data_IF_012363015261
#
_entry.id   IF_012363015261
#
_cell.length_a   1.000
_cell.length_b   1.000
_cell.length_c   1.000
_cell.angle_alpha   90.00
_cell.angle_beta   90.00
_cell.angle_gamma   90.00
#
_symmetry.space_group_name_H-M   'P 1'
#
loop_
_entity.id
_entity.type
_entity.pdbx_description
1 polymer ?
#
# COMPACT_ATOMS: atom_id res chain seq x y z
N UNK A 1 -45.49 -4.59 44.76
CA UNK A 1 -45.26 -3.41 43.92
C UNK A 1 -43.96 -2.42 44.15
N UNK A 2 -43.17 -2.65 43.08
CA UNK A 2 -42.06 -1.53 42.77
C UNK A 2 -41.93 -1.50 41.68
N UNK A 3 -42.13 -0.27 41.05
CA UNK A 3 -42.14 -0.32 39.15
C UNK A 3 -40.92 0.40 38.66
N UNK A 4 -40.83 -0.20 37.10
CA UNK A 4 -39.42 0.17 36.95
C UNK A 4 -38.90 1.25 36.45
N UNK A 5 -37.85 2.12 36.74
CA UNK A 5 -36.89 3.24 36.61
C UNK A 5 -36.52 2.92 35.13
N UNK A 6 -36.93 3.81 33.98
CA UNK A 6 -36.05 4.01 32.86
C UNK A 6 -34.85 4.59 33.06
N UNK A 7 -33.90 4.24 32.89
CA UNK A 7 -32.64 5.12 31.82
C UNK A 7 -32.26 5.22 30.81
N UNK A 8 -32.15 5.88 29.97
CA UNK A 8 -32.29 5.86 28.31
C UNK A 8 -30.76 6.65 28.51
N UNK A 9 -29.79 6.24 28.43
CA UNK A 9 -28.51 6.38 27.74
C UNK A 9 -28.00 6.52 26.28
N UNK A 10 -28.23 7.68 25.83
CA UNK A 10 -27.98 8.03 24.58
C UNK A 10 -26.19 7.69 24.08
N UNK A 11 -26.62 6.98 22.92
CA UNK A 11 -24.95 6.79 22.26
C UNK A 11 -24.48 8.06 21.37
N UNK A 12 -23.93 8.89 22.55
CA UNK A 12 -22.98 10.35 21.76
C UNK A 12 -21.42 9.38 20.80
N UNK A 13 -21.85 9.60 19.88
CA UNK A 13 -20.99 10.02 18.51
C UNK A 13 -19.80 10.97 19.18
N UNK A 14 -18.98 10.48 20.36
CA UNK A 14 -17.95 11.17 20.53
C UNK A 14 -16.77 10.72 19.96
N UNK A 15 -16.00 12.20 18.39
CA UNK A 15 -15.37 12.42 17.90
C UNK A 15 -13.92 11.81 19.07
N UNK A 16 -13.60 10.39 18.86
CA UNK A 16 -12.53 9.51 19.06
C UNK A 16 -11.28 9.75 18.83
N UNK A 17 -10.55 10.95 17.98
CA UNK A 17 -9.27 11.32 17.87
C UNK A 17 -8.27 11.40 18.45
N UNK A 18 -8.75 12.23 19.96
CA UNK A 18 -8.09 12.98 20.51
C UNK A 18 -7.11 11.87 21.60
N UNK A 19 -7.50 10.78 22.19
CA UNK A 19 -6.55 10.08 22.81
C UNK A 19 -5.79 9.13 22.82
N UNK A 20 -5.92 8.53 21.33
CA UNK A 20 -4.97 7.90 20.56
C UNK A 20 -3.81 8.45 20.20
N UNK A 21 -3.69 10.18 19.71
CA UNK A 21 -2.78 10.81 19.62
C UNK A 21 -2.16 11.00 20.68
N UNK A 22 -2.27 11.34 22.10
CA UNK A 22 -1.79 11.71 23.04
C UNK A 22 -0.83 10.26 23.74
N UNK A 23 -1.04 9.08 22.86
CA UNK A 23 -0.39 7.55 23.74
C UNK A 23 0.85 7.53 22.58
N UNK A 24 0.64 7.99 21.63
CA UNK A 24 1.75 8.17 20.22
C UNK A 24 2.43 8.92 20.70
N UNK A 25 2.55 10.10 21.36
CA UNK A 25 3.20 11.01 21.90
C UNK A 25 4.18 10.44 22.89
N UNK A 26 3.58 10.25 23.62
CA UNK A 26 4.24 9.43 24.78
C UNK A 26 5.21 8.21 25.15
N UNK A 27 4.79 7.52 23.62
CA UNK A 27 5.81 6.10 23.75
C UNK A 27 6.82 6.28 22.23
N UNK A 28 6.97 7.50 21.94
CA UNK A 28 8.20 7.69 20.16
C UNK A 28 8.55 8.89 21.13
N UNK A 29 8.14 9.86 21.75
CA UNK A 29 9.27 10.51 22.09
C UNK A 29 9.15 12.06 20.85
N UNK A 30 8.09 12.19 19.97
CA UNK A 30 8.38 12.86 18.71
C UNK A 30 7.82 13.81 18.93
N UNK A 31 8.63 15.22 18.59
CA UNK A 31 7.86 16.78 18.70
C UNK A 31 6.95 16.52 17.79
N UNK A 32 5.76 17.76 18.15
CA UNK A 32 4.65 17.79 16.83
C UNK A 32 5.41 18.20 15.76
N UNK A 33 5.02 17.43 14.75
CA UNK A 33 4.88 17.69 13.26
C UNK A 33 3.80 19.00 13.09
N UNK A 34 3.75 19.98 12.87
CA UNK A 34 2.20 20.57 12.61
C UNK A 34 1.80 19.94 10.98
N UNK A 35 0.87 19.38 11.13
CA UNK A 35 0.04 18.73 9.68
C UNK A 35 -0.26 20.12 9.04
N UNK A 36 0.14 20.04 7.55
CA UNK A 36 -0.38 21.34 6.72
C UNK A 36 -1.41 21.28 6.58
N UNK A 37 -2.24 22.42 6.95
CA UNK A 37 -3.77 22.74 6.95
C UNK A 37 -4.14 22.65 5.49
N UNK A 38 -5.26 21.67 5.55
CA UNK A 38 -5.62 21.89 4.00
C UNK A 38 -6.53 23.32 3.68
N UNK A 39 -5.77 23.89 2.53
CA UNK A 39 -6.89 25.13 1.84
C UNK A 39 -8.04 24.56 1.56
N UNK A 40 -8.95 25.80 2.11
CA UNK A 40 -10.10 25.19 1.39
C UNK A 40 -10.22 25.53 -0.18
N UNK A 41 -10.70 25.03 -0.76
CA UNK A 41 -11.46 25.02 -2.06
C UNK A 41 -11.44 26.21 -2.53
N UNK A 42 -10.92 27.05 -3.19
CA UNK A 42 -11.62 28.38 -3.97
C UNK A 42 -12.86 27.87 -4.79
N UNK A 43 -13.67 27.94 -4.68
CA UNK A 43 -15.53 27.91 -5.35
C UNK A 43 -14.73 28.90 -6.58
N UNK A 44 -14.31 28.34 -7.77
CA UNK A 44 -14.48 29.58 -8.49
C UNK A 44 -15.79 29.46 -9.26
N UNK A 45 -16.18 30.97 -9.67
CA UNK A 45 -17.38 31.42 -10.48
C UNK A 45 -17.68 30.70 -11.84
N UNK A 46 -18.53 30.75 -12.18
CA UNK A 46 -18.98 30.24 -13.09
C UNK A 46 -18.97 31.46 -14.05
N UNK A 47 -18.60 31.54 -15.02
CA UNK A 47 -18.12 32.36 -16.16
C UNK A 47 -19.23 32.16 -17.19
N UNK A 48 -20.29 32.27 -17.49
CA UNK A 48 -21.29 31.66 -18.62
C UNK A 48 -20.62 33.24 -19.88
N UNK A 49 -20.21 32.77 -20.98
CA UNK A 49 -20.04 33.05 -22.21
C UNK A 49 -20.76 32.51 -23.20
N UNK A 50 -21.84 32.41 -23.57
CA UNK A 50 -22.13 32.40 -25.45
C UNK A 50 -21.68 33.44 -25.98
N UNK A 51 -21.29 32.65 -27.42
CA UNK A 51 -20.59 33.02 -28.46
C UNK A 51 -21.32 32.11 -29.52
N UNK A 52 -22.02 32.57 -30.29
CA UNK A 52 -23.04 32.34 -31.70
C UNK A 52 -22.01 32.96 -32.76
N UNK A 53 -21.48 31.81 -33.59
CA UNK A 53 -21.02 32.27 -35.23
C UNK A 53 -19.93 31.30 -36.44
N UNK A 54 -21.59 30.39 -36.55
CA UNK A 54 -21.78 30.43 -37.81
C UNK A 54 -20.64 30.81 -38.80
N UNK A 55 -20.90 29.35 -39.83
CA UNK A 55 -20.64 29.62 -41.23
C UNK A 55 -19.13 29.17 -41.54
N UNK A 56 -18.52 28.38 -43.15
CA UNK A 56 -17.92 28.09 -43.64
C UNK A 56 -17.89 26.68 -44.50
N UNK A 57 -18.05 25.90 -44.59
CA UNK A 57 -18.32 25.70 -46.25
C UNK A 57 -17.52 25.22 -46.68
N UNK A 58 -17.16 24.29 -47.45
CA UNK A 58 -16.46 23.68 -48.88
C UNK A 58 -14.81 23.56 -49.14
N UNK A 59 -14.54 21.87 -49.48
CA UNK A 59 -14.88 21.29 -50.57
C UNK A 59 -14.13 19.83 -50.90
N UNK A 60 -14.44 19.04 -50.40
CA UNK A 60 -14.07 17.90 -51.65
C UNK A 60 -13.24 17.99 -52.41
N UNK A 61 -11.77 16.44 -51.95
CA UNK A 61 -11.64 16.57 -53.56
C UNK A 61 -10.97 14.71 -53.15
N UNK A 62 -11.24 13.70 -53.89
CA UNK A 62 -11.13 12.42 -54.31
C UNK A 62 -10.27 12.42 -54.64
N UNK A 63 -8.82 11.40 -54.45
CA UNK A 63 -8.16 10.54 -55.11
C UNK A 63 -8.18 8.88 -55.06
N UNK A 64 -8.42 8.12 -55.33
CA UNK A 64 -8.63 6.82 -56.11
C UNK A 64 -7.47 6.79 -56.06
N UNK A 65 -6.38 5.48 -55.56
CA UNK A 65 -5.72 5.15 -55.87
C UNK A 65 -5.23 3.70 -55.63
N UNK A 66 -5.58 2.72 -56.45
CA UNK A 66 -5.34 1.54 -56.61
C UNK A 66 -4.04 0.71 -56.81
N UNK A 67 -3.43 -0.35 -55.56
CA UNK A 67 -2.71 -0.95 -56.46
C UNK A 67 -2.77 -2.64 -55.70
N UNK A 68 -3.20 -3.50 -56.48
CA UNK A 68 -3.68 -4.45 -56.36
C UNK A 68 -2.24 -5.13 -57.03
N UNK A 69 -1.45 -5.79 -55.86
CA UNK A 69 -0.41 -7.07 -56.40
C UNK A 69 -0.11 -7.92 -55.30
N UNK A 70 -0.85 -8.84 -55.61
CA UNK A 70 0.04 -11.06 -55.47
C UNK A 70 0.19 -11.30 -54.22
N UNK A 71 -0.24 -12.11 -53.69
CA UNK A 71 -0.04 -13.79 -53.49
C UNK A 71 1.34 -13.94 -53.17
N UNK A 72 1.16 -14.35 -51.48
CA UNK A 72 1.79 -14.98 -50.80
C UNK A 72 1.40 -15.92 -49.99
N UNK A 73 0.93 -17.19 -49.76
CA UNK A 73 0.18 -18.21 -49.00
C UNK A 73 2.01 -18.77 -48.78
N UNK A 74 2.11 -18.76 -47.23
CA UNK A 74 2.71 -20.27 -46.79
C UNK A 74 2.97 -19.85 -45.43
N UNK A 75 2.82 -20.50 -44.62
CA UNK A 75 3.31 -20.99 -43.23
C UNK A 75 2.46 -21.15 -42.03
N UNK A 76 2.00 -21.38 -41.82
CA UNK A 76 1.33 -21.48 -40.63
C UNK A 76 2.25 -21.47 -38.84
N UNK A 77 1.87 -20.12 -38.55
CA UNK A 77 2.97 -19.93 -37.35
C UNK A 77 1.55 -19.50 -35.99
N UNK A 78 1.52 -19.96 -35.63
CA UNK A 78 0.69 -20.38 -34.30
C UNK A 78 0.71 -18.53 -33.69
N UNK A 79 -0.69 -18.33 -33.36
CA UNK A 79 -0.41 -16.70 -32.53
C UNK A 79 0.02 -16.92 -31.45
N UNK A 80 1.34 -16.82 -30.97
CA UNK A 80 2.12 -16.21 -29.88
C UNK A 80 1.50 -15.25 -29.75
N UNK A 81 0.20 -15.21 -28.77
CA UNK A 81 -0.42 -13.84 -28.08
C UNK A 81 0.91 -13.43 -27.62
N UNK A 82 1.19 -12.00 -27.42
CA UNK A 82 1.83 -11.04 -27.54
C UNK A 82 2.24 -11.35 -25.49
N UNK A 83 3.37 -12.27 -25.20
CA UNK A 83 3.71 -12.72 -24.06
C UNK A 83 3.64 -11.35 -23.06
N UNK A 84 3.11 -10.69 -22.62
CA UNK A 84 3.01 -9.65 -21.75
C UNK A 84 4.79 -9.61 -21.14
N UNK A 85 5.08 -9.25 -21.25
CA UNK A 85 6.52 -8.45 -20.28
C UNK A 85 5.80 -7.36 -19.44
N UNK A 86 5.17 -7.47 -19.09
CA UNK A 86 4.65 -6.15 -18.27
C UNK A 86 6.07 -6.31 -17.32
N UNK A 87 7.16 -5.72 -17.25
CA UNK A 87 7.76 -5.28 -16.14
C UNK A 87 7.25 -5.02 -15.07
N UNK A 88 7.17 -5.82 -14.00
CA UNK A 88 6.92 -5.93 -12.67
C UNK A 88 6.56 -3.95 -12.36
N UNK A 89 5.58 -3.82 -11.62
CA UNK A 89 5.63 -2.34 -11.34
C UNK A 89 6.40 -1.96 -10.00
N UNK A 90 6.81 -1.36 -10.29
CA UNK A 90 7.87 -0.55 -8.68
C UNK A 90 6.99 -0.89 -7.65
N UNK A 91 7.88 -1.52 -6.15
CA UNK A 91 7.08 -0.84 -5.30
C UNK A 91 6.86 0.34 -4.61
N UNK A 92 5.63 0.75 -3.97
CA UNK A 92 5.80 1.99 -3.78
C UNK A 92 4.93 2.63 -4.51
N UNK A 93 4.44 2.66 -5.55
CA UNK A 93 3.72 3.46 -6.95
C UNK A 93 2.26 3.43 -6.86
N UNK A 94 1.87 2.15 -6.21
CA UNK A 94 0.30 1.78 -6.02
C UNK A 94 -0.07 1.50 -4.46
N UNK A 95 -0.70 1.79 -3.29
CA UNK A 95 -1.32 1.06 -2.36
C UNK A 95 -1.34 -0.40 -2.53
N UNK A 96 -0.76 -1.72 -2.53
CA UNK A 96 -1.22 -2.85 -2.40
C UNK A 96 -1.19 -3.01 -4.24
N UNK A 97 0.06 -3.57 -4.61
CA UNK A 97 0.63 -3.93 -5.63
C UNK A 97 0.94 -5.49 -5.57
N UNK A 98 -0.20 -6.57 -6.24
CA UNK A 98 -0.08 -7.72 -6.34
C UNK A 98 1.63 -8.06 -6.94
N UNK A 99 1.73 -9.14 -5.79
CA UNK A 99 3.15 -10.19 -5.90
C UNK A 99 3.02 -11.32 -6.17
N UNK A 100 3.89 -11.74 -6.81
CA UNK A 100 4.07 -13.81 -6.81
C UNK A 100 5.04 -13.72 -5.91
N UNK A 101 5.81 -14.52 -5.51
CA UNK A 101 6.96 -15.08 -4.48
C UNK A 101 8.03 -14.55 -5.22
N UNK A 102 8.09 -15.40 -6.45
CA UNK A 102 9.63 -14.95 -7.05
C UNK A 102 9.99 -13.06 -7.05
N UNK A 103 9.20 -12.45 -7.60
CA UNK A 103 8.65 -10.82 -7.52
C UNK A 103 8.72 -10.19 -6.56
N UNK A 104 8.07 -10.71 -5.24
CA UNK A 104 8.53 -10.19 -4.06
C UNK A 104 9.91 -10.46 -3.40
N UNK A 105 10.44 -11.74 -4.10
CA UNK A 105 12.15 -11.54 -3.66
C UNK A 105 12.64 -10.72 -4.55
N UNK A 106 12.40 -10.54 -6.00
CA UNK A 106 12.88 -9.94 -6.79
C UNK A 106 13.23 -8.21 -5.79
N UNK A 107 12.11 -7.59 -5.40
CA UNK A 107 12.02 -6.61 -4.88
C UNK A 107 12.89 -6.38 -3.52
N UNK A 108 12.74 -7.33 -2.70
CA UNK A 108 13.95 -7.44 -1.66
C UNK A 108 15.42 -7.27 -2.49
N UNK A 109 15.76 -8.07 -2.99
CA UNK A 109 17.31 -8.00 -3.54
C UNK A 109 17.49 -6.28 -3.84
N UNK A 110 16.16 -5.59 -4.42
CA UNK A 110 16.62 -4.38 -4.75
C UNK A 110 16.75 -3.73 -3.66
N UNK A 111 16.28 -4.17 -2.53
CA UNK A 111 16.64 -2.92 -1.40
C UNK A 111 17.72 -3.57 -0.39
N UNK A 112 18.89 -4.82 -1.10
CA UNK A 112 20.44 -4.89 -0.50
C UNK A 112 20.84 -3.62 0.32
N UNK A 113 21.58 -3.83 1.26
CA UNK A 113 21.65 -1.96 2.17
C UNK A 113 20.90 -1.43 2.71
N UNK A 114 19.82 -1.93 3.15
CA UNK A 114 18.95 -1.59 3.84
C UNK A 114 18.02 -2.64 4.65
N UNK A 115 17.98 -2.02 6.08
CA UNK A 115 17.27 -3.00 6.52
C UNK A 115 15.81 -3.46 6.22
N UNK A 116 14.88 -4.51 5.87
CA UNK A 116 13.53 -4.30 5.74
C UNK A 116 12.47 -4.98 7.07
N UNK A 117 11.69 -4.55 7.02
CA UNK A 117 10.90 -4.88 7.85
C UNK A 117 9.56 -5.25 7.41
N UNK A 118 9.05 -6.66 7.08
CA UNK A 118 8.10 -7.36 6.62
C UNK A 118 6.99 -7.47 7.40
N UNK A 119 6.11 -7.24 7.33
CA UNK A 119 4.57 -7.45 8.14
C UNK A 119 3.92 -7.89 7.40
N UNK A 120 3.10 -9.08 7.78
CA UNK A 120 2.36 -9.67 7.48
C UNK A 120 0.54 -9.43 8.34
N UNK A 121 -0.15 -9.25 7.55
CA UNK A 121 -1.34 -8.57 7.98
C UNK A 121 -2.45 -8.69 6.84
N UNK A 122 -3.87 -8.71 7.35
CA UNK A 122 -5.38 -8.32 6.98
C UNK A 122 -6.25 -7.97 7.70
N UNK A 123 -6.96 -7.06 6.82
CA UNK A 123 -8.05 -6.09 7.26
C UNK A 123 -9.26 -6.60 8.07
N UNK A 124 -9.18 -7.75 7.91
CA UNK A 124 -10.08 -8.36 9.72
C UNK A 124 -9.11 -8.81 10.22
N UNK A 125 -7.83 -8.44 10.37
CA UNK A 125 -6.82 -9.21 11.84
C UNK A 125 -7.10 -7.75 12.75
N UNK A 126 -7.36 -7.85 13.87
CA UNK A 126 -8.09 -7.18 14.90
C UNK A 126 -6.52 -6.58 15.46
N UNK A 127 -5.28 -7.17 15.66
CA UNK A 127 -4.23 -7.08 16.38
C UNK A 127 -3.35 -6.39 15.11
N UNK A 128 -3.83 -7.16 13.88
CA UNK A 128 -2.76 -6.26 12.72
C UNK A 128 -3.48 -4.65 12.80
N UNK A 129 -4.67 -4.38 12.79
CA UNK A 129 -5.12 -3.27 12.75
C UNK A 129 -4.74 -2.28 13.90
N UNK A 130 -4.38 -3.18 14.92
CA UNK A 130 -3.54 -2.35 15.97
C UNK A 130 -2.25 -1.89 15.91
N UNK A 131 -1.37 -2.30 15.45
CA UNK A 131 -0.30 -2.01 15.02
C UNK A 131 -0.04 -0.95 13.91
N UNK A 132 -0.83 -1.23 12.67
CA UNK A 132 -0.19 -0.66 11.52
C UNK A 132 -0.11 1.12 11.82
N UNK A 133 -0.82 1.58 12.92
CA UNK A 133 -0.47 2.86 12.79
C UNK A 133 1.16 3.30 13.40
N UNK A 134 1.75 2.63 14.30
CA UNK A 134 2.57 2.88 14.71
C UNK A 134 3.79 2.13 13.71
N UNK A 135 3.59 1.41 13.05
CA UNK A 135 4.25 0.72 11.61
C UNK A 135 4.36 2.42 10.61
N UNK A 136 3.45 2.75 10.52
CA UNK A 136 3.30 3.97 9.23
C UNK A 136 3.99 4.91 10.38
N UNK A 137 3.67 5.62 11.33
CA UNK A 137 5.31 6.49 11.91
C UNK A 137 6.22 6.31 12.06
N UNK A 138 6.39 4.56 12.25
CA UNK A 138 8.14 4.22 12.19
C UNK A 138 8.39 4.53 10.74
N UNK A 139 7.81 4.22 9.61
CA UNK A 139 8.39 4.19 8.63
C UNK A 139 8.83 5.37 8.42
N UNK A 140 7.98 6.73 8.53
CA UNK A 140 8.17 8.17 8.34
C UNK A 140 9.18 8.36 8.90
N UNK A 141 9.24 7.99 10.05
CA UNK A 141 10.72 8.23 11.31
C UNK A 141 11.64 8.36 10.45
N UNK A 142 11.58 6.72 10.01
CA UNK A 142 13.03 5.98 9.44
C UNK A 142 12.94 7.60 8.16
N UNK A 143 12.20 7.40 7.24
CA UNK A 143 13.12 8.10 5.89
C UNK A 143 13.29 9.38 6.15
N UNK A 144 12.12 10.33 7.33
CA UNK A 144 12.89 11.75 7.78
C UNK A 144 14.08 11.89 8.35
N UNK A 145 14.55 10.47 9.15
CA UNK A 145 16.05 10.84 9.68
C UNK A 145 16.76 10.03 8.68
N UNK A 146 16.69 10.18 7.30
CA UNK A 146 17.81 9.44 6.17
C UNK A 146 18.08 7.49 6.70
N UNK A 147 17.58 7.03 7.73
CA UNK A 147 18.06 5.79 8.34
C UNK A 147 17.97 4.76 6.85
N UNK A 148 18.51 3.79 6.54
CA UNK A 148 18.33 2.87 5.71
C UNK A 148 17.57 1.46 6.53
N UNK A 149 15.97 2.15 6.54
CA UNK A 149 15.23 1.09 6.96
C UNK A 149 14.17 1.04 5.14
N UNK A 150 13.69 0.22 5.13
CA UNK A 150 12.28 0.06 4.74
C UNK A 150 11.19 -0.58 5.48
N UNK A 151 9.81 -0.31 4.99
CA UNK A 151 8.68 -1.14 5.96
C UNK A 151 8.23 -1.59 4.08
N UNK A 152 7.54 -2.84 4.33
CA UNK A 152 6.84 -3.57 3.44
C UNK A 152 5.43 -4.26 3.93
N UNK A 153 4.15 -3.76 3.42
CA UNK A 153 3.44 -4.64 4.18
C UNK A 153 3.06 -5.72 3.29
N UNK A 154 2.50 -6.87 3.63
CA UNK A 154 2.20 -7.99 2.83
C UNK A 154 0.69 -8.05 3.51
N UNK A 155 -0.13 -8.08 2.72
CA UNK A 155 -1.64 -8.21 2.88
C UNK A 155 -1.78 -9.88 2.54
N UNK A 156 -2.00 -10.67 3.55
CA UNK A 156 -2.05 -12.13 3.08
C UNK A 156 -3.61 -12.46 3.40
N UNK A 157 -4.39 -13.20 2.61
CA UNK A 157 -5.50 -13.97 2.85
C UNK A 157 -7.00 -13.13 3.53
N UNK A 158 -6.75 -11.79 2.16
CA UNK A 158 -7.59 -11.04 2.45
C UNK A 158 -8.75 -11.18 1.01
N UNK A 159 -9.64 -10.23 1.19
CA UNK A 159 -10.43 -9.23 -0.09
C UNK A 159 -9.50 -8.17 -0.31
N UNK A 160 -8.90 -7.72 -1.37
CA UNK A 160 -7.97 -6.71 -1.97
C UNK A 160 -8.94 -5.49 -2.12
N UNK A 161 -10.22 -5.31 -2.32
CA UNK A 161 -10.96 -4.30 -2.04
C UNK A 161 -10.85 -3.80 -0.50
N UNK A 162 -10.97 -4.82 0.29
CA UNK A 162 -11.39 -4.03 2.01
C UNK A 162 -10.02 -4.13 2.55
N UNK A 163 -8.83 -4.95 1.97
CA UNK A 163 -7.31 -4.19 2.37
C UNK A 163 -7.36 -3.01 1.63
N UNK A 164 -7.66 -2.64 0.30
CA UNK A 164 -7.21 -0.99 0.27
C UNK A 164 -7.99 -0.17 0.86
N UNK A 165 -9.64 -0.29 1.09
CA UNK A 165 -10.44 0.61 1.83
C UNK A 165 -9.49 0.91 3.59
N UNK A 166 -9.11 -0.51 3.85
CA UNK A 166 -8.79 -0.30 5.55
C UNK A 166 -7.48 0.67 4.97
N UNK A 167 -6.12 0.27 4.29
CA UNK A 167 -4.95 1.19 4.07
C UNK A 167 -5.26 3.01 4.33
N UNK A 168 -6.39 3.07 3.30
CA UNK A 168 -7.00 4.25 3.28
C UNK A 168 -7.71 5.07 4.39
N UNK A 169 -8.57 4.25 5.23
CA UNK A 169 -8.29 4.60 6.32
C UNK A 169 -7.51 4.64 7.40
N UNK A 170 -6.80 4.39 7.74
CA UNK A 170 -5.06 4.15 8.32
C UNK A 170 -4.57 4.97 8.47
N UNK A 171 -4.42 5.56 6.75
CA UNK A 171 -3.42 6.16 5.97
C UNK A 171 -2.28 5.75 6.06
N UNK A 172 -1.91 4.68 5.79
CA UNK A 172 -0.83 3.74 5.13
C UNK A 172 -0.15 4.42 4.18
N UNK A 173 1.02 4.74 4.25
CA UNK A 173 1.81 4.94 2.74
C UNK A 173 3.20 4.54 2.48
N UNK A 174 3.66 3.15 3.03
CA UNK A 174 4.77 2.15 2.71
C UNK A 174 4.13 1.45 2.05
N UNK A 175 5.23 1.24 1.51
CA UNK A 175 5.04 0.06 0.59
C UNK A 175 4.25 -1.43 0.66
N UNK A 176 2.90 -1.81 -0.14
CA UNK A 176 2.33 -2.84 0.58
C UNK A 176 1.83 -3.83 -0.71
N UNK A 177 2.19 -4.63 -0.93
CA UNK A 177 2.07 -5.68 -1.18
C UNK A 177 0.65 -6.39 -1.35
N UNK A 178 0.37 -7.11 -1.84
CA UNK A 178 -1.36 -8.24 -2.14
C UNK A 178 -1.05 -9.62 -2.38
N UNK A 179 -0.87 -10.82 -1.53
CA UNK A 179 -0.71 -11.74 -1.97
C UNK A 179 -1.90 -12.61 -2.09
N UNK A 180 -1.96 -12.88 -3.49
CA UNK A 180 -3.27 -13.27 -3.73
C UNK A 180 -3.33 -15.24 -3.55
N UNK A 181 -2.22 -15.44 -3.35
CA UNK A 181 -2.39 -16.81 -2.69
C UNK A 181 -2.18 -16.94 -1.21
N UNK A 182 -1.91 -15.58 -0.85
CA UNK A 182 -1.58 -15.61 0.88
C UNK A 182 -1.00 -16.75 1.51
N UNK A 183 -1.95 -17.05 2.74
CA UNK A 183 -0.98 -18.33 3.59
C UNK A 183 -1.18 -19.66 2.97
N UNK A 184 -1.90 -19.88 1.77
CA UNK A 184 -2.16 -21.44 1.14
C UNK A 184 -0.40 -21.71 0.35
N UNK A 185 0.05 -20.64 -0.35
CA UNK A 185 0.66 -20.92 -1.17
C UNK A 185 1.66 -19.61 -2.11
N UNK A 186 1.61 -18.64 -1.43
CA UNK A 186 1.99 -16.77 -1.90
C UNK A 186 3.26 -16.81 -1.50
N UNK A 187 3.27 -15.50 -1.32
CA UNK A 187 4.59 -14.68 -0.38
C UNK A 187 4.45 -15.05 0.82
N UNK A 188 3.38 -15.13 1.60
CA UNK A 188 2.99 -15.67 3.18
C UNK A 188 3.69 -17.19 3.40
N UNK A 189 3.07 -17.96 2.67
CA UNK A 189 3.33 -19.29 2.40
C UNK A 189 4.97 -19.82 2.62
N UNK A 190 5.99 -18.65 1.31
CA UNK A 190 7.18 -19.01 1.43
C UNK A 190 8.00 -18.12 2.50
N UNK A 191 7.23 -17.17 3.73
CA UNK A 191 7.90 -16.95 4.69
C UNK A 191 7.31 -17.99 5.92
N UNK A 192 7.05 -19.06 5.51
CA UNK A 192 6.24 -20.02 6.70
C UNK A 192 5.38 -19.05 7.69
N UNK A 193 4.53 -18.09 7.07
CA UNK A 193 3.53 -17.07 8.00
C UNK A 193 2.12 -18.29 7.98
N UNK A 194 2.03 -19.28 9.26
CA UNK A 194 0.97 -19.48 10.13
C UNK A 194 0.30 -19.02 10.56
N UNK A 195 0.15 -17.42 11.02
CA UNK A 195 -1.12 -16.61 11.46
C UNK A 195 -0.49 -15.28 11.25
N UNK A 196 -1.85 -14.36 11.43
CA UNK A 196 -1.45 -13.12 11.68
C UNK A 196 -1.61 -12.36 12.75
N UNK A 197 -0.94 -11.32 13.21
CA UNK A 197 0.05 -10.78 11.95
C UNK A 197 1.69 -11.06 12.60
N UNK A 198 2.60 -11.22 11.60
CA UNK A 198 3.57 -11.85 11.69
C UNK A 198 4.28 -10.55 11.35
N UNK A 199 5.45 -10.52 12.01
CA UNK A 199 6.88 -9.73 11.63
C UNK A 199 8.09 -9.82 11.10
N UNK A 200 8.29 -10.03 9.98
CA UNK A 200 10.02 -10.54 9.73
C UNK A 200 10.90 -9.07 9.36
N UNK A 201 12.15 -9.05 9.66
CA UNK A 201 13.51 -8.65 9.93
C UNK A 201 14.27 -9.22 9.01
N UNK A 202 14.86 -8.42 7.99
CA UNK A 202 15.63 -8.56 6.89
C UNK A 202 16.89 -7.75 6.87
N UNK A 203 17.94 -8.35 7.39
CA UNK A 203 19.23 -7.68 7.37
C UNK A 203 20.06 -6.67 6.23
N UNK A 204 20.73 -6.16 5.94
CA UNK A 204 21.29 -5.35 5.11
C UNK A 204 21.81 -6.05 4.20
N UNK A 205 22.41 -7.57 4.12
CA UNK A 205 22.89 -8.37 3.23
C UNK A 205 21.73 -8.83 2.34
N UNK A 206 20.16 -9.08 3.13
CA UNK A 206 19.36 -9.60 2.02
C UNK A 206 18.69 -10.81 3.42
N UNK A 207 19.79 -11.13 4.20
CA UNK A 207 19.40 -12.31 5.09
C UNK A 207 18.13 -12.10 5.62
N UNK A 208 17.11 -13.39 6.43
CA UNK A 208 16.15 -12.97 7.07
C UNK A 208 16.87 -13.07 8.73
N UNK A 209 16.90 -12.70 9.28
CA UNK A 209 17.45 -11.85 10.73
C UNK A 209 16.40 -12.30 12.03
N UNK A 210 15.20 -12.76 11.68
CA UNK A 210 14.64 -13.06 12.93
C UNK A 210 13.07 -12.94 12.23
N UNK A 211 11.78 -12.88 13.02
CA UNK A 211 10.71 -12.71 13.25
C UNK A 211 10.10 -12.26 14.73
N UNK A 212 8.90 -11.42 14.62
CA UNK A 212 8.23 -11.46 15.72
C UNK A 212 6.44 -11.95 15.39
N UNK A 213 6.07 -13.13 16.25
CA UNK A 213 4.38 -13.52 15.66
C UNK A 213 3.91 -12.81 16.61
N UNK A 214 2.50 -12.35 16.32
CA UNK A 214 1.48 -11.97 17.08
C UNK A 214 1.65 -9.82 16.93
N UNK A 215 1.40 -9.61 17.48
CA UNK A 215 1.40 -7.62 17.50
C UNK A 215 2.49 -7.17 18.11
N UNK A 216 2.84 -6.83 16.48
CA UNK A 216 4.70 -5.82 17.03
C UNK A 216 3.96 -4.62 17.82
N UNK A 217 5.57 -4.28 18.71
CA UNK A 217 5.44 -2.97 19.44
C UNK A 217 6.34 -2.21 18.51
N UNK A 218 6.15 -1.43 19.18
CA UNK A 218 7.22 0.36 18.61
C UNK A 218 8.44 0.24 19.47
N UNK A 219 8.21 -0.06 20.72
CA UNK A 219 9.70 -0.74 20.86
C UNK A 219 10.24 -2.17 21.15
N UNK A 220 9.82 -2.91 20.60
CA UNK A 220 9.97 -4.08 19.45
C UNK A 220 10.80 -4.05 18.36
N UNK A 221 9.61 -3.12 17.59
CA UNK A 221 10.34 -2.63 15.88
C UNK A 221 11.64 -1.78 16.46
N UNK A 222 11.58 -0.62 17.37
CA UNK A 222 12.86 0.09 17.10
C UNK A 222 13.96 -1.11 18.15
N UNK A 223 14.33 -1.75 18.82
CA UNK A 223 15.00 -2.46 19.03
C UNK A 223 15.82 -3.26 18.48
N UNK A 224 14.90 -4.08 16.90
CA UNK A 224 15.65 -4.74 16.25
C UNK A 224 15.77 -4.45 15.52
N UNK A 225 15.19 -3.17 15.03
CA UNK A 225 15.92 -2.30 13.75
C UNK A 225 17.10 -1.88 13.86
N UNK A 226 17.85 -1.06 15.41
CA UNK A 226 18.31 -0.79 15.79
C UNK A 226 19.46 -1.85 15.93
N UNK A 227 19.82 -2.79 16.69
CA UNK A 227 20.51 -3.53 16.12
C UNK A 227 20.83 -4.56 15.15
N UNK A 228 19.81 -4.58 14.02
CA UNK A 228 20.52 -5.07 12.94
C UNK A 228 21.04 -3.68 12.13
N UNK A 229 20.90 -2.56 12.58
CA UNK A 229 21.66 -1.16 12.00
C UNK A 229 23.20 -1.71 12.47
N UNK A 230 23.22 -1.71 13.55
CA UNK A 230 24.47 -1.69 14.59
C UNK A 230 25.24 -2.68 13.89
N UNK A 231 24.39 -4.01 13.80
CA UNK A 231 25.55 -5.25 13.36
C UNK A 231 26.36 -5.53 11.83
N UNK A 232 26.15 -4.55 11.16
CA UNK A 232 26.54 -4.52 9.81
C UNK A 232 27.79 -3.67 9.18
#
# INVERSE_FOLDING_TARGET
MVGPTQGGDGFGLGRGGGWYRRRLERDFGMRKVPFPGRRPARRGRAATTNDRTLAGRLAATAALAACLALAGCTGGGGARGPAATGAAEPLGTRPLVVRTQPQFQADLDGLRGRVVVVNFWASWCVPCRQEMPALQQASQGYAEAGRPVTVIGVDASDVRSEAATFLSEVGVTYPTVYDQQGLRGGVAASWSVTGLPQTWFVARDGSRAGRIAGRLTAADLRAKVDELLAGS
#
